data_IF_068016747228
#
_entry.id   IF_068016747228
#
_cell.length_a   1.000
_cell.length_b   1.000
_cell.length_c   1.000
_cell.angle_alpha   90.00
_cell.angle_beta   90.00
_cell.angle_gamma   90.00
#
_symmetry.space_group_name_H-M   'P 1'
#
loop_
_entity.id
_entity.type
_entity.pdbx_description
1 polymer ?
#
# COMPACT_ATOMS: atom_id res chain seq x y z
N UNK A 1 -52.96 -41.35 -43.78
CA UNK A 1 -51.44 -41.27 -43.76
C UNK A 1 -50.63 -39.38 -44.01
N UNK A 2 -50.25 -39.38 -42.61
CA UNK A 2 -49.35 -38.57 -42.83
C UNK A 2 -50.13 -36.66 -43.00
N UNK A 3 -49.48 -36.12 -41.82
CA UNK A 3 -49.70 -34.83 -41.59
C UNK A 3 -48.30 -34.50 -42.23
N UNK A 4 -48.21 -33.29 -42.56
CA UNK A 4 -47.87 -31.96 -41.89
C UNK A 4 -48.08 -30.90 -41.80
N UNK A 5 -47.62 -29.89 -40.45
CA UNK A 5 -47.16 -29.35 -39.61
C UNK A 5 -47.54 -28.28 -39.15
N UNK A 6 -47.55 -28.29 -38.05
CA UNK A 6 -48.00 -26.92 -37.13
C UNK A 6 -46.36 -26.05 -36.93
N UNK A 7 -46.17 -24.91 -36.92
CA UNK A 7 -45.75 -23.72 -36.09
C UNK A 7 -45.15 -23.15 -37.12
N UNK A 8 -44.61 -21.96 -35.93
CA UNK A 8 -45.32 -21.26 -35.16
C UNK A 8 -45.64 -19.62 -34.94
N UNK A 9 -46.61 -18.92 -33.79
CA UNK A 9 -46.44 -17.82 -33.74
C UNK A 9 -45.24 -18.02 -32.44
N UNK A 10 -44.26 -16.85 -32.61
CA UNK A 10 -43.13 -16.54 -31.40
C UNK A 10 -42.64 -15.04 -32.11
N UNK A 11 -43.51 -14.01 -31.96
CA UNK A 11 -43.12 -12.43 -32.59
C UNK A 11 -43.99 -11.76 -31.21
N UNK A 12 -43.81 -12.04 -29.78
CA UNK A 12 -44.13 -11.10 -28.70
C UNK A 12 -43.72 -11.20 -27.56
N UNK A 13 -42.20 -11.47 -27.37
CA UNK A 13 -41.23 -12.08 -25.93
C UNK A 13 -39.94 -11.12 -26.76
N UNK A 14 -40.47 -9.86 -26.98
CA UNK A 14 -38.70 -9.10 -26.76
C UNK A 14 -38.98 -7.81 -26.49
N UNK A 15 -38.54 -7.35 -25.35
CA UNK A 15 -38.22 -6.01 -24.85
C UNK A 15 -39.01 -5.96 -23.73
N UNK A 16 -38.24 -6.71 -22.48
CA UNK A 16 -37.90 -6.07 -21.27
C UNK A 16 -36.73 -7.39 -20.62
N UNK A 17 -35.84 -7.58 -21.23
CA UNK A 17 -34.29 -8.22 -20.99
C UNK A 17 -33.72 -6.32 -20.09
N UNK A 18 -34.64 -6.31 -19.03
CA UNK A 18 -33.86 -5.21 -18.27
C UNK A 18 -32.55 -5.73 -17.98
N UNK A 19 -31.75 -4.83 -18.54
CA UNK A 19 -29.84 -4.87 -18.28
C UNK A 19 -29.75 -4.46 -17.14
N UNK A 20 -29.97 -5.46 -16.05
CA UNK A 20 -29.42 -5.52 -14.33
C UNK A 20 -27.81 -4.96 -14.77
N UNK A 21 -27.09 -4.14 -14.78
CA UNK A 21 -25.74 -3.69 -14.86
C UNK A 21 -26.10 -3.73 -13.30
N UNK A 22 -25.29 -4.86 -12.83
CA UNK A 22 -24.97 -5.49 -11.28
C UNK A 22 -23.74 -4.03 -11.47
N UNK A 23 -24.39 -3.14 -10.35
CA UNK A 23 -23.73 -2.35 -10.40
C UNK A 23 -22.72 -2.77 -9.01
N UNK A 24 -21.66 -3.20 -9.39
CA UNK A 24 -20.75 -3.77 -8.15
C UNK A 24 -21.08 -2.36 -6.99
N UNK A 25 -21.44 -3.54 -5.89
CA UNK A 25 -21.68 -2.62 -4.44
C UNK A 25 -20.64 -1.59 -4.01
N UNK A 26 -20.73 -0.63 -4.16
CA UNK A 26 -19.40 0.12 -3.33
C UNK A 26 -19.07 -0.08 -1.99
N UNK A 27 -18.19 -0.48 -1.40
CA UNK A 27 -17.88 -1.08 0.02
C UNK A 27 -17.48 0.25 0.58
N UNK A 28 -18.14 0.17 2.13
CA UNK A 28 -17.96 1.63 2.99
C UNK A 28 -16.85 1.26 3.70
N UNK A 29 -16.34 1.93 4.27
CA UNK A 29 -15.13 1.47 5.27
C UNK A 29 -15.43 2.99 6.23
N UNK A 30 -14.88 3.19 7.29
CA UNK A 30 -14.62 3.69 8.34
C UNK A 30 -13.19 4.36 7.93
N UNK A 31 -12.29 5.41 8.51
CA UNK A 31 -11.20 5.84 8.15
C UNK A 31 -10.76 6.03 9.92
N UNK A 32 -9.91 5.81 9.91
CA UNK A 32 -9.33 5.78 11.87
C UNK A 32 -7.72 5.78 12.19
N UNK A 33 -7.42 5.59 13.23
CA UNK A 33 -5.98 6.10 13.43
C UNK A 33 -5.35 4.73 13.15
N UNK A 34 -5.81 3.54 12.55
CA UNK A 34 -5.38 1.96 12.25
C UNK A 34 -4.20 2.00 13.39
N UNK A 35 -4.84 1.44 14.61
CA UNK A 35 -4.60 1.11 15.35
C UNK A 35 -3.76 -0.46 15.75
N UNK A 36 -4.80 -1.40 14.29
CA UNK A 36 -4.15 -2.65 14.38
C UNK A 36 -2.72 -2.36 13.17
N UNK A 37 -2.44 -1.60 12.77
CA UNK A 37 -1.15 -1.54 11.73
C UNK A 37 0.03 -1.95 12.68
N UNK A 38 0.73 -2.58 12.09
CA UNK A 38 2.57 -2.50 12.51
C UNK A 38 3.08 -0.73 11.76
N UNK A 39 3.50 -0.40 12.63
CA UNK A 39 4.43 1.37 12.56
C UNK A 39 5.15 1.36 12.57
N UNK A 40 6.43 0.47 12.99
CA UNK A 40 7.45 0.72 13.17
C UNK A 40 8.27 1.93 12.73
N UNK A 41 9.10 2.87 12.98
CA UNK A 41 9.88 4.00 12.24
C UNK A 41 11.70 3.54 12.67
N UNK A 42 11.55 2.60 13.46
CA UNK A 42 12.93 2.05 13.64
C UNK A 42 13.90 2.60 14.53
N UNK A 43 13.52 4.04 14.80
CA UNK A 43 14.53 5.22 15.32
C UNK A 43 15.77 4.86 16.04
N UNK A 44 15.31 3.74 16.81
CA UNK A 44 16.51 3.51 18.09
C UNK A 44 17.27 2.04 17.67
N UNK A 45 17.07 1.68 16.60
CA UNK A 45 17.10 0.27 16.25
C UNK A 45 17.84 -0.10 14.95
N UNK A 46 17.59 0.92 14.25
CA UNK A 46 18.24 1.18 12.89
C UNK A 46 19.47 -0.11 12.68
N UNK A 47 20.58 0.46 13.32
CA UNK A 47 21.84 -0.16 13.67
C UNK A 47 21.86 -1.68 13.85
N UNK A 48 20.81 -2.29 14.54
CA UNK A 48 20.65 -3.34 14.75
C UNK A 48 19.57 -4.41 14.01
N UNK A 49 18.67 -3.77 13.49
CA UNK A 49 17.68 -4.57 12.30
C UNK A 49 19.27 -4.63 11.08
N UNK A 50 19.98 -3.71 10.85
CA UNK A 50 20.53 -3.70 9.70
C UNK A 50 21.76 -5.07 10.50
N UNK A 51 22.27 -5.28 11.18
CA UNK A 51 23.43 -6.36 11.69
C UNK A 51 22.42 -7.86 11.42
N UNK A 52 21.20 -7.63 11.72
CA UNK A 52 20.10 -9.20 11.88
C UNK A 52 19.58 -8.73 10.70
N UNK A 53 19.72 -8.28 9.42
CA UNK A 53 18.88 -8.17 7.95
C UNK A 53 18.71 -9.11 7.39
N UNK A 54 19.97 -9.95 7.24
CA UNK A 54 19.73 -11.38 6.57
C UNK A 54 19.19 -12.61 6.92
N UNK A 55 19.22 -12.77 8.37
CA UNK A 55 18.46 -13.08 9.12
C UNK A 55 16.80 -13.36 8.81
N UNK A 56 16.50 -12.06 9.21
CA UNK A 56 15.34 -11.71 8.99
C UNK A 56 14.65 -11.66 7.62
N UNK A 57 15.29 -11.92 6.50
CA UNK A 57 15.57 -11.57 5.14
C UNK A 57 15.14 -13.11 5.09
N UNK A 58 15.81 -13.95 5.03
CA UNK A 58 16.01 -15.43 5.27
C UNK A 58 14.43 -15.88 5.88
N UNK A 59 14.43 -15.72 7.17
CA UNK A 59 13.61 -16.22 7.72
C UNK A 59 11.86 -15.22 7.49
N UNK A 60 11.70 -14.24 6.92
CA UNK A 60 10.41 -13.46 5.76
C UNK A 60 10.19 -15.02 4.45
N UNK A 61 11.61 -15.33 3.67
CA UNK A 61 11.53 -15.93 2.83
C UNK A 61 10.92 -16.97 2.46
N UNK A 62 11.24 -17.87 3.94
CA UNK A 62 11.09 -19.60 4.39
C UNK A 62 9.62 -19.25 4.85
N UNK A 63 8.81 -18.34 5.27
CA UNK A 63 7.76 -18.19 5.29
C UNK A 63 6.88 -17.78 4.37
N UNK A 64 7.27 -17.10 3.46
CA UNK A 64 6.76 -16.48 2.35
C UNK A 64 7.62 -16.54 1.23
N UNK A 65 7.47 -17.83 0.27
CA UNK A 65 7.94 -17.92 -0.77
C UNK A 65 7.70 -16.87 -2.20
N UNK A 66 6.02 -16.35 -1.85
CA UNK A 66 6.24 -15.10 -3.11
C UNK A 66 6.72 -14.08 -2.82
N UNK A 67 6.91 -13.90 -1.77
CA UNK A 67 7.94 -12.51 -0.95
C UNK A 67 9.21 -13.10 -1.68
N UNK A 68 9.63 -14.45 -1.36
CA UNK A 68 11.31 -14.55 -2.21
C UNK A 68 11.04 -14.11 -3.85
N UNK A 69 10.34 -14.53 -4.30
CA UNK A 69 10.31 -14.64 -5.76
C UNK A 69 10.06 -13.30 -6.41
N UNK A 70 8.80 -12.41 -5.54
CA UNK A 70 8.94 -10.96 -5.51
C UNK A 70 10.43 -10.33 -5.62
N UNK A 71 11.03 -10.76 -4.38
CA UNK A 71 12.46 -9.92 -4.46
C UNK A 71 13.71 -10.13 -5.36
N UNK A 72 13.34 -11.66 -6.04
CA UNK A 72 14.34 -11.80 -7.16
C UNK A 72 14.03 -11.35 -8.63
N UNK A 73 12.84 -11.08 -8.66
CA UNK A 73 12.32 -10.60 -9.86
C UNK A 73 12.79 -8.85 -9.41
N UNK A 74 12.43 -8.61 -8.80
CA UNK A 74 12.83 -7.07 -8.72
C UNK A 74 14.70 -7.07 -8.22
N UNK A 75 15.44 -7.43 -7.92
CA UNK A 75 16.68 -7.68 -8.25
C UNK A 75 17.25 -7.56 -9.19
N UNK A 76 16.41 -8.60 -10.62
CA UNK A 76 16.64 -8.27 -11.64
C UNK A 76 16.65 -7.54 -12.47
N UNK A 77 15.37 -7.18 -11.85
CA UNK A 77 15.02 -5.51 -12.78
C UNK A 77 15.62 -4.44 -12.65
N UNK A 78 16.36 -4.55 -10.78
CA UNK A 78 17.13 -3.56 -10.80
C UNK A 78 19.01 -3.75 -11.59
N UNK A 79 19.02 -5.09 -11.37
CA UNK A 79 20.07 -4.78 -12.37
C UNK A 79 20.19 -5.10 -14.08
N UNK A 80 19.32 -5.13 -14.44
CA UNK A 80 18.75 -5.00 -16.27
C UNK A 80 18.43 -3.50 -16.51
N UNK A 81 18.22 -2.39 -15.37
CA UNK A 81 18.27 -1.28 -15.25
C UNK A 81 19.67 -0.66 -15.02
N UNK A 82 20.49 -1.39 -14.44
CA UNK A 82 21.95 -0.51 -13.50
C UNK A 82 21.52 0.09 -12.67
N UNK A 83 20.48 0.10 -11.98
CA UNK A 83 19.85 1.53 -11.09
C UNK A 83 21.03 1.63 -10.15
N UNK A 84 21.22 2.75 -10.07
CA UNK A 84 22.57 2.80 -8.99
C UNK A 84 21.54 4.03 -8.18
N UNK A 85 22.03 4.03 -6.74
CA UNK A 85 21.58 5.25 -5.61
C UNK A 85 23.09 5.03 -5.03
N UNK A 86 23.02 6.72 -4.86
CA UNK A 86 24.22 6.99 -3.94
C UNK A 86 23.42 7.27 -2.19
N UNK A 87 22.92 7.16 -2.26
CA UNK A 87 21.94 7.58 -0.70
C UNK A 87 21.33 6.08 -0.18
N UNK A 88 20.95 5.14 -0.99
CA UNK A 88 20.45 3.74 -0.75
C UNK A 88 21.26 2.40 -0.84
N UNK A 89 21.36 1.76 -0.05
CA UNK A 89 21.56 -0.07 -0.08
C UNK A 89 21.38 -0.34 -1.22
N UNK A 90 21.87 -1.53 -1.91
CA UNK A 90 21.65 -2.61 -2.65
C UNK A 90 19.83 -2.89 -2.41
N UNK A 91 19.94 -3.30 -1.45
CA UNK A 91 19.06 -3.92 -0.24
C UNK A 91 17.59 -2.67 -0.46
N UNK A 92 18.04 -1.73 -0.27
CA UNK A 92 16.70 -0.52 0.31
C UNK A 92 16.25 -0.58 -1.47
N UNK A 93 17.35 -0.40 -1.90
CA UNK A 93 16.56 -0.11 -3.78
C UNK A 93 15.37 -1.37 -4.02
N UNK A 94 16.50 -2.47 -3.91
CA UNK A 94 15.22 -3.36 -4.54
C UNK A 94 13.70 -3.41 -3.39
N UNK A 95 14.03 -3.45 -2.47
CA UNK A 95 12.76 -3.14 -1.68
C UNK A 95 11.42 -2.36 -2.42
N UNK A 96 12.28 -1.21 -2.83
CA UNK A 96 11.63 0.01 -3.45
C UNK A 96 10.78 -0.72 -4.79
N UNK A 97 11.35 -1.49 -5.98
CA UNK A 97 11.47 -2.03 -6.91
C UNK A 97 10.50 -3.26 -6.65
N UNK A 98 10.76 -3.96 -5.40
CA UNK A 98 9.76 -5.03 -5.15
C UNK A 98 8.55 -4.58 -4.52
N UNK A 99 8.12 -3.22 -4.27
CA UNK A 99 6.97 -2.87 -3.49
C UNK A 99 6.48 -2.28 -4.83
N UNK A 100 6.75 -1.80 -6.03
CA UNK A 100 6.17 -1.19 -6.74
C UNK A 100 5.78 -1.81 -8.28
N UNK A 101 6.67 -2.83 -8.38
CA UNK A 101 6.49 -4.18 -9.16
C UNK A 101 5.11 -5.00 -9.27
N UNK A 102 4.18 -4.02 -10.02
CA UNK A 102 2.43 -5.08 -9.90
C UNK A 102 2.25 -6.14 -10.26
N UNK A 103 3.54 -6.71 -11.34
CA UNK A 103 3.01 -8.29 -11.73
C UNK A 103 3.41 -9.42 -10.38
N UNK A 104 3.98 -9.04 -9.10
CA UNK A 104 4.36 -9.76 -8.21
C UNK A 104 2.72 -9.69 -7.52
N UNK A 105 2.05 -8.51 -7.53
CA UNK A 105 1.50 -8.95 -6.59
C UNK A 105 1.58 -8.54 -4.76
N UNK A 106 2.82 -8.36 -5.10
CA UNK A 106 3.71 -8.10 -3.64
C UNK A 106 3.10 -7.14 -2.40
N UNK A 107 2.84 -5.87 -3.03
CA UNK A 107 2.66 -4.80 -2.43
C UNK A 107 0.92 -5.10 -2.01
N UNK A 108 0.15 -5.61 -2.58
CA UNK A 108 -1.42 -6.02 -2.18
C UNK A 108 -0.89 -6.97 -0.60
N UNK A 109 -0.54 -8.24 -0.65
CA UNK A 109 -0.20 -8.95 0.34
C UNK A 109 0.52 -8.16 1.75
N UNK A 110 1.52 -7.39 1.67
CA UNK A 110 2.59 -6.62 2.42
C UNK A 110 1.70 -5.50 2.71
N UNK A 111 0.76 -4.39 2.13
CA UNK A 111 -0.23 -4.19 2.72
C UNK A 111 -1.22 -4.74 3.45
N UNK A 112 -1.50 -5.85 3.41
CA UNK A 112 -2.48 -6.19 3.85
C UNK A 112 -2.12 -6.94 5.00
N UNK A 113 -0.85 -7.54 5.33
CA UNK A 113 -0.14 -7.79 6.69
C UNK A 113 -0.14 -6.59 7.52
N UNK A 114 0.88 -5.52 6.56
CA UNK A 114 0.96 -4.38 7.89
C UNK A 114 -0.35 -4.04 8.61
N UNK A 115 -1.42 -3.66 7.86
CA UNK A 115 -2.43 -3.03 8.56
C UNK A 115 -3.25 -3.89 9.51
N UNK A 116 -3.06 -5.32 9.64
CA UNK A 116 -3.03 -6.24 10.59
C UNK A 116 -1.93 -6.71 11.62
N UNK A 117 -0.76 -6.76 11.60
CA UNK A 117 0.01 -7.43 11.94
C UNK A 117 0.48 -6.59 13.56
N UNK A 118 0.12 -5.40 13.71
CA UNK A 118 -0.03 -4.54 15.00
C UNK A 118 -1.03 -4.84 15.67
N UNK A 119 -1.90 -5.71 15.57
CA UNK A 119 -3.07 -6.52 16.33
C UNK A 119 -2.54 -6.52 17.79
N UNK A 120 -1.40 -7.62 17.84
CA UNK A 120 -0.78 -7.86 19.04
C UNK A 120 0.84 -8.06 19.01
N UNK A 121 1.51 -8.28 19.86
CA UNK A 121 3.16 -8.76 19.45
C UNK A 121 3.15 -10.46 19.34
N UNK A 122 2.20 -11.29 19.69
CA UNK A 122 2.25 -12.27 18.94
C UNK A 122 1.92 -12.69 17.45
N UNK A 123 0.65 -11.93 16.83
CA UNK A 123 0.33 -11.55 15.41
C UNK A 123 1.75 -11.19 14.61
N UNK A 124 2.14 -10.35 15.12
CA UNK A 124 3.38 -9.49 14.23
C UNK A 124 4.65 -10.91 14.89
N UNK A 125 4.47 -11.45 15.40
CA UNK A 125 5.93 -12.37 15.50
C UNK A 125 5.21 -13.49 14.46
N UNK A 126 3.82 -14.38 14.93
CA UNK A 126 3.80 -15.45 14.23
C UNK A 126 3.34 -15.55 12.92
N UNK A 127 3.06 -13.66 12.01
CA UNK A 127 1.88 -13.74 10.94
C UNK A 127 2.00 -12.93 10.54
N UNK A 128 3.50 -11.67 10.50
CA UNK A 128 3.82 -11.23 9.54
C UNK A 128 5.24 -11.38 9.15
N UNK A 129 5.21 -11.76 7.90
CA UNK A 129 6.65 -12.87 7.15
C UNK A 129 6.82 -11.13 5.95
N UNK A 130 7.22 -10.37 6.06
CA UNK A 130 7.74 -9.10 6.05
C UNK A 130 8.39 -7.88 6.84
N UNK A 131 9.37 -8.38 8.08
CA UNK A 131 9.94 -7.69 8.67
C UNK A 131 10.98 -7.32 8.14
N UNK A 132 11.61 -7.69 7.21
CA UNK A 132 12.81 -7.31 6.88
C UNK A 132 12.18 -6.28 5.76
N UNK A 133 11.40 -6.22 4.63
CA UNK A 133 10.37 -5.51 3.71
C UNK A 133 10.29 -4.34 4.22
N UNK A 134 9.28 -4.22 5.14
CA UNK A 134 8.99 -3.10 5.83
C UNK A 134 10.15 -2.38 6.42
N UNK A 135 11.51 -3.00 7.18
CA UNK A 135 12.65 -1.92 7.56
C UNK A 135 12.94 -1.58 6.76
N UNK A 136 13.52 -2.14 5.31
CA UNK A 136 14.06 -1.74 4.21
C UNK A 136 13.36 0.04 3.42
N UNK A 137 12.09 -0.56 3.43
CA UNK A 137 11.49 0.47 2.73
C UNK A 137 10.98 1.66 3.80
N UNK A 138 10.83 1.73 5.29
CA UNK A 138 11.22 2.57 6.26
C UNK A 138 12.30 3.00 6.03
N UNK A 139 13.71 2.50 5.99
CA UNK A 139 14.72 3.05 6.14
C UNK A 139 14.84 3.84 5.03
N UNK A 140 14.68 3.67 3.47
CA UNK A 140 15.11 3.74 2.12
C UNK A 140 13.65 5.54 2.21
N UNK A 141 12.98 5.67 2.96
CA UNK A 141 12.01 7.00 2.81
C UNK A 141 12.74 7.71 4.11
N UNK A 142 13.06 6.96 4.89
CA UNK A 142 14.17 7.85 5.61
C UNK A 142 15.21 8.76 5.50
N UNK A 143 15.70 7.94 4.08
CA UNK A 143 17.39 8.60 3.50
C UNK A 143 16.83 9.06 2.86
N UNK A 144 15.98 8.81 1.61
CA UNK A 144 15.29 9.63 0.40
C UNK A 144 14.68 10.96 1.33
N UNK A 145 14.32 11.12 1.86
CA UNK A 145 14.07 12.69 2.65
C UNK A 145 14.30 13.29 3.34
N UNK A 146 15.41 13.56 4.27
CA UNK A 146 15.89 13.78 5.23
C UNK A 146 15.70 15.24 5.57
N UNK A 147 15.27 16.10 4.49
CA UNK A 147 14.86 17.36 4.58
C UNK A 147 13.06 17.93 5.04
N UNK A 148 12.50 16.63 4.89
CA UNK A 148 11.32 16.65 5.01
C UNK A 148 10.38 17.63 4.31
N UNK A 149 10.65 17.20 2.97
CA UNK A 149 9.87 18.32 2.20
C UNK A 149 8.92 17.42 1.48
N UNK A 150 7.68 18.25 1.30
CA UNK A 150 6.07 17.89 1.95
C UNK A 150 5.72 17.98 0.28
N UNK A 151 5.01 17.34 -0.21
CA UNK A 151 4.08 16.89 -1.76
C UNK A 151 2.84 17.15 -1.48
N UNK A 152 1.77 17.65 -2.64
CA UNK A 152 0.43 17.75 -2.94
C UNK A 152 0.53 16.07 -4.06
N UNK A 153 -0.12 15.69 -3.24
CA UNK A 153 -0.39 14.01 -4.23
C UNK A 153 -1.08 13.52 -4.06
N UNK A 154 -2.02 12.59 -4.85
CA UNK A 154 -3.02 11.82 -5.17
C UNK A 154 -3.00 10.61 -4.70
N UNK A 155 -4.38 9.84 -4.35
CA UNK A 155 -4.79 8.53 -4.19
C UNK A 155 -5.81 8.11 -4.73
N UNK A 156 -6.32 7.44 -5.56
CA UNK A 156 -7.46 6.58 -5.88
C UNK A 156 -7.59 5.47 -5.33
N UNK A 157 -8.84 4.81 -5.05
CA UNK A 157 -9.35 3.48 -4.53
C UNK A 157 -10.39 3.42 -5.01
N UNK A 158 -10.37 2.19 -6.04
CA UNK A 158 -11.49 1.52 -6.48
C UNK A 158 -12.73 1.04 -5.70
N UNK A 159 -13.64 0.74 -6.33
CA UNK A 159 -14.63 0.48 -5.35
C UNK A 159 -15.22 0.64 -3.40
N UNK A 160 -14.12 1.59 -2.89
CA UNK A 160 -14.47 1.66 -2.00
C UNK A 160 -14.66 2.98 -1.28
N UNK A 161 -15.48 3.40 -0.63
CA UNK A 161 -15.74 5.09 -0.16
C UNK A 161 -15.61 4.89 1.15
N UNK A 162 -14.62 6.09 1.15
CA UNK A 162 -14.41 6.06 2.73
C UNK A 162 -15.22 6.65 3.72
N UNK A 163 -15.78 6.77 4.86
CA UNK A 163 -16.18 7.49 5.80
C UNK A 163 -15.70 8.31 6.55
N UNK A 164 -15.65 9.56 6.65
CA UNK A 164 -15.25 10.21 7.26
C UNK A 164 -15.97 12.02 7.66
N UNK A 165 -15.33 12.62 8.99
CA UNK A 165 -15.75 13.86 8.90
C UNK A 165 -14.33 14.91 9.16
N UNK A 166 -14.55 16.43 8.16
CA UNK A 166 -13.44 17.15 8.93
C UNK A 166 -13.10 17.43 10.48
N UNK A 167 -12.06 17.41 10.18
CA UNK A 167 -11.10 17.40 11.40
C UNK A 167 -10.64 16.36 12.69
N UNK A 168 -11.44 15.10 12.12
CA UNK A 168 -10.35 13.66 12.30
C UNK A 168 -9.12 13.75 11.84
N UNK A 169 -8.58 12.94 13.13
CA UNK A 169 -7.12 12.40 12.59
C UNK A 169 -7.34 11.40 11.98
N UNK A 170 -6.58 10.67 11.31
CA UNK A 170 -6.56 9.04 10.79
C UNK A 170 -4.83 8.97 10.34
N UNK A 171 -4.97 7.79 9.88
CA UNK A 171 -3.81 7.29 9.46
C UNK A 171 -4.30 6.16 8.36
N UNK A 172 -2.99 5.61 7.34
CA UNK A 172 -3.25 4.90 6.28
C UNK A 172 -3.27 3.39 6.96
N UNK A 173 -2.21 3.13 8.05
CA UNK A 173 -1.90 2.31 8.45
C UNK A 173 -1.10 1.60 7.68
N UNK A 174 -0.71 1.55 6.81
CA UNK A 174 0.29 0.47 5.88
C UNK A 174 1.05 1.43 4.90
N UNK A 175 2.22 0.66 4.23
CA UNK A 175 2.21 2.00 3.23
C UNK A 175 1.54 2.14 2.21
N UNK A 176 0.82 3.71 1.46
CA UNK A 176 0.31 4.33 0.98
C UNK A 176 1.02 4.73 -0.48
N UNK A 177 0.96 4.14 -1.24
CA UNK A 177 1.51 4.50 -2.86
C UNK A 177 -0.37 5.84 -3.21
N UNK A 178 0.86 7.12 -3.20
CA UNK A 178 0.39 8.11 -4.26
C UNK A 178 0.61 8.80 -5.44
N UNK A 179 -0.01 9.62 -5.80
CA UNK A 179 1.47 9.95 -7.19
C UNK A 179 1.06 11.50 -7.16
N UNK A 180 2.12 12.21 -8.17
CA UNK A 180 2.26 13.57 -8.57
C UNK A 180 0.91 14.01 -9.31
N UNK A 181 0.41 12.85 -9.82
CA UNK A 181 -0.74 13.13 -11.12
C UNK A 181 -1.91 12.76 -10.11
N UNK A 182 -2.96 13.53 -10.42
CA UNK A 182 -4.51 13.45 -9.97
C UNK A 182 -4.87 12.26 -11.13
N UNK A 183 -4.88 12.69 -12.69
CA UNK A 183 -5.39 11.81 -13.64
C UNK A 183 -4.50 10.13 -13.02
N UNK A 184 -3.25 10.15 -12.73
CA UNK A 184 -2.65 8.91 -12.36
C UNK A 184 -3.45 7.87 -11.31
N UNK A 185 -3.84 9.04 -10.19
CA UNK A 185 -4.46 8.25 -9.31
C UNK A 185 -5.65 7.93 -9.68
N UNK A 186 -6.82 8.68 -10.56
CA UNK A 186 -7.80 8.23 -10.67
C UNK A 186 -8.19 7.27 -11.32
N UNK A 187 -6.62 6.37 -12.42
CA UNK A 187 -6.79 5.27 -13.15
C UNK A 187 -6.51 4.35 -12.65
N UNK A 188 -5.92 4.27 -11.05
CA UNK A 188 -6.29 3.04 -9.87
C UNK A 188 -7.45 3.09 -9.30
N UNK A 189 -8.46 4.03 -9.49
CA UNK A 189 -9.70 3.70 -8.88
C UNK A 189 -10.64 5.55 -8.22
N UNK A 190 -11.81 5.26 -8.50
CA UNK A 190 -12.49 6.28 -8.24
C UNK A 190 -13.53 6.55 -7.26
N UNK A 191 -13.37 5.00 -6.37
CA UNK A 191 -14.36 5.37 -5.43
C UNK A 191 -14.13 6.17 -4.53
N UNK A 192 -13.16 6.20 -4.24
CA UNK A 192 -12.75 7.43 -3.20
C UNK A 192 -11.28 8.24 -3.94
N UNK A 193 -11.02 9.37 -4.11
CA UNK A 193 -9.96 9.81 -4.28
C UNK A 193 -9.43 10.48 -3.09
N UNK A 194 -8.01 10.61 -2.55
CA UNK A 194 -7.48 11.19 -1.42
C UNK A 194 -6.86 12.30 -2.29
N UNK A 195 -6.97 13.81 -1.74
CA UNK A 195 -5.69 14.88 -2.12
C UNK A 195 -5.56 14.88 -0.90
N UNK A 196 -3.71 14.04 -0.70
CA UNK A 196 -3.04 14.53 0.63
C UNK A 196 -1.75 15.79 0.58
N UNK A 197 -2.00 16.79 1.17
CA UNK A 197 -0.62 17.14 1.70
C UNK A 197 0.23 16.20 2.73
N UNK A 198 1.07 15.52 1.54
CA UNK A 198 2.42 14.54 2.82
C UNK A 198 3.65 15.54 3.22
N UNK A 199 4.10 15.87 4.30
CA UNK A 199 5.40 15.75 4.64
C UNK A 199 6.48 14.58 5.06
N UNK A 200 5.90 13.66 5.20
CA UNK A 200 6.73 12.15 5.15
C UNK A 200 6.87 10.98 3.63
N UNK A 201 5.79 11.36 2.97
CA UNK A 201 5.81 10.70 1.86
C UNK A 201 7.39 11.18 0.73
N UNK A 202 7.48 10.29 -0.01
CA UNK A 202 8.89 10.42 -0.69
C UNK A 202 8.72 10.20 -1.98
N UNK A 203 9.00 11.36 -2.52
CA UNK A 203 9.12 10.21 -4.58
C UNK A 203 9.88 9.80 -4.85
N UNK A 204 9.23 8.48 -4.90
CA UNK A 204 10.57 7.08 -5.48
C UNK A 204 10.40 6.75 -6.87
N UNK A 205 9.53 7.73 -7.48
CA UNK A 205 9.33 7.56 -9.00
C UNK A 205 10.86 7.52 -10.28
N UNK A 206 12.24 7.61 -9.68
CA UNK A 206 13.23 6.70 -9.75
C UNK A 206 13.29 5.15 -9.69
N UNK A 207 13.05 5.16 -8.32
CA UNK A 207 13.11 3.86 -8.15
C UNK A 207 12.15 2.40 -8.22
N UNK A 208 11.05 3.42 -8.32
CA UNK A 208 9.55 2.58 -8.93
C UNK A 208 9.65 1.90 -10.22
N UNK A 209 9.16 0.63 -10.44
CA UNK A 209 8.68 -0.27 -11.60
C UNK A 209 8.20 0.38 -12.50
N UNK A 210 6.83 1.46 -12.61
CA UNK A 210 7.14 2.15 -13.53
C UNK A 210 6.91 3.58 -12.95
N UNK A 211 7.92 4.20 -13.73
CA UNK A 211 7.89 5.70 -13.59
C UNK A 211 7.10 6.50 -13.89
N UNK A 212 5.86 6.36 -14.76
CA UNK A 212 4.93 6.76 -15.27
C UNK A 212 3.92 7.07 -14.35
N UNK A 213 4.15 6.42 -13.00
CA UNK A 213 3.15 6.31 -12.33
C UNK A 213 3.70 8.13 -11.09
N UNK A 214 4.90 8.72 -11.20
CA UNK A 214 4.78 9.57 -10.59
C UNK A 214 5.20 9.31 -8.88
N UNK A 215 5.46 8.29 -8.51
CA UNK A 215 4.91 7.63 -7.22
C UNK A 215 5.54 8.23 -6.23
N UNK A 216 4.64 8.68 -5.16
CA UNK A 216 5.15 9.14 -3.90
C UNK A 216 4.72 8.52 -3.17
N UNK A 217 5.60 7.34 -1.86
CA UNK A 217 5.29 6.41 -1.25
C UNK A 217 4.73 7.12 0.21
N UNK A 218 4.42 6.98 0.85
CA UNK A 218 3.67 7.30 2.72
C UNK A 218 4.15 6.39 3.24
N UNK A 219 4.37 6.50 4.13
CA UNK A 219 5.05 5.49 5.59
C UNK A 219 3.53 5.80 6.00
N UNK A 220 3.97 4.08 6.90
CA UNK A 220 2.53 3.77 7.58
C UNK A 220 2.20 4.69 9.12
N UNK A 221 3.44 5.58 9.38
CA UNK A 221 2.82 6.21 10.64
C UNK A 221 3.02 7.64 10.46
N UNK A 222 2.50 8.35 9.32
CA UNK A 222 2.05 9.69 9.36
C UNK A 222 0.88 9.65 9.35
N UNK A 223 0.57 11.10 10.32
CA UNK A 223 -0.96 11.41 10.58
C UNK A 223 -1.43 12.47 10.04
N UNK A 224 -2.45 12.58 9.72
CA UNK A 224 -3.24 13.40 8.94
C UNK A 224 -4.50 13.66 9.61
N UNK A 225 -5.04 15.38 10.03
CA UNK A 225 -6.22 15.67 9.90
C UNK A 225 -7.12 15.81 8.55
N UNK A 226 -8.30 15.31 8.43
CA UNK A 226 -8.88 15.57 7.32
C UNK A 226 -9.81 17.24 7.05
N UNK A 227 -9.24 17.73 6.32
CA UNK A 227 -9.50 18.79 6.11
C UNK A 227 -10.56 18.86 5.67
N UNK A 228 -11.01 18.28 4.67
CA UNK A 228 -12.19 18.10 3.80
C UNK A 228 -12.90 17.22 3.25
N UNK A 229 -14.29 17.24 2.87
CA UNK A 229 -14.77 16.11 2.49
C UNK A 229 -16.14 16.16 1.40
N UNK A 230 -15.46 16.17 0.46
CA UNK A 230 -16.76 16.42 -1.01
C UNK A 230 -17.12 15.70 -1.83
N UNK A 231 -17.92 15.54 -2.39
CA UNK A 231 -18.51 14.70 -3.23
C UNK A 231 -19.31 13.75 -2.72
N UNK A 232 -20.24 13.74 -1.73
CA UNK A 232 -20.51 12.57 -0.31
C UNK A 232 -19.46 11.68 -0.16
N UNK A 233 -18.15 11.78 -0.43
CA UNK A 233 -16.92 11.38 0.60
C UNK A 233 -16.36 10.65 -0.89
N UNK A 234 -16.62 10.99 -2.09
CA UNK A 234 -15.74 10.13 -2.92
C UNK A 234 -14.17 11.25 -2.91
N UNK A 235 -14.33 12.54 -2.33
CA UNK A 235 -12.91 13.44 -2.37
C UNK A 235 -12.87 13.62 -0.92
N UNK A 236 -11.95 12.84 -0.46
CA UNK A 236 -10.81 13.43 0.50
C UNK A 236 -9.62 14.46 1.04
N UNK A 237 -9.61 14.96 1.53
CA UNK A 237 -8.55 16.42 1.58
C UNK A 237 -7.84 15.86 2.66
N UNK A 238 -6.69 15.47 2.82
CA UNK A 238 -5.68 15.39 4.53
C UNK A 238 -4.45 16.40 4.14
N UNK A 239 -4.11 16.47 5.42
CA UNK A 239 -2.76 17.29 5.76
C UNK A 239 -2.21 17.15 7.23
N UNK A 240 -1.14 16.80 6.35
CA UNK A 240 0.41 16.10 7.66
C UNK A 240 -0.26 16.82 8.68
N UNK A 241 0.26 15.89 9.71
CA UNK A 241 0.27 16.82 10.98
C UNK A 241 1.33 16.34 11.35
N UNK A 242 1.34 15.43 11.96
CA UNK A 242 2.67 14.39 12.89
C UNK A 242 3.39 12.96 12.17
N UNK A 243 4.43 12.45 12.67
CA UNK A 243 4.96 11.21 12.62
C UNK A 243 4.12 10.94 14.11
N UNK A 244 3.63 9.15 14.40
CA UNK A 244 2.93 8.93 15.45
C UNK A 244 3.16 7.05 15.30
N UNK A 245 3.71 6.57 16.06
CA UNK A 245 3.97 5.11 15.73
C UNK A 245 3.21 4.56 16.88
N UNK A 246 2.62 3.57 17.01
CA UNK A 246 2.52 2.48 18.02
C UNK A 246 3.99 1.43 18.85
N UNK A 247 4.91 1.32 17.64
CA UNK A 247 5.47 0.34 17.60
C UNK A 247 7.13 1.09 17.56
N UNK A 248 7.88 0.78 17.94
CA UNK A 248 9.00 1.39 18.23
C UNK A 248 10.11 -0.08 18.21
N UNK A 249 11.22 -0.58 17.37
CA UNK A 249 11.50 -1.42 17.54
C UNK A 249 11.17 -3.15 17.98
N UNK A 250 10.14 -3.04 17.36
CA UNK A 250 9.04 -4.27 17.75
C UNK A 250 9.98 -5.44 17.19
N UNK A 251 10.64 -5.69 15.97
CA UNK A 251 10.99 -6.82 15.23
C UNK A 251 12.42 -7.32 16.74
N UNK A 252 12.99 -6.43 17.70
CA UNK A 252 14.19 -6.81 18.08
C UNK A 252 13.28 -7.51 19.65
N UNK A 253 12.25 -6.69 20.19
CA UNK A 253 11.19 -7.54 21.49
C UNK A 253 11.13 -8.45 20.85
N UNK A 254 10.65 -8.99 20.09
CA UNK A 254 9.61 -10.36 19.79
C UNK A 254 10.44 -11.42 19.28
N UNK A 255 11.84 -11.11 18.49
CA UNK A 255 12.58 -11.97 17.49
C UNK A 255 13.98 -12.30 17.46
N UNK A 256 14.64 -11.23 17.93
CA UNK A 256 15.96 -11.34 18.86
C UNK A 256 16.78 -11.06 19.29
N UNK A 257 15.49 -10.69 20.71
CA UNK A 257 16.22 -10.49 21.93
C UNK A 257 15.62 -11.21 22.70
N UNK A 258 14.68 -12.28 22.41
CA UNK A 258 14.22 -13.55 23.33
C UNK A 258 14.41 -13.70 24.76
N UNK A 259 13.54 -13.47 25.58
CA UNK A 259 13.17 -13.78 27.01
C UNK A 259 12.81 -15.21 27.17
#
# INVERSE_FOLDING_TARGET
WCLPAMAPLAHALALLAMAVVATAAIKELSLDMAKNSFDDQYLHCSTEMTKNLRKLQSDDFDKNGEFKVGWGNATKECDNRRLVSYSLTKDETVALMAYTMKSTGLYEKFNKATREAGESPKKYKNEFPFKSLHFLLTRALQKLNPGRTCWNVYRGVRDIKFNTEPGKEIRFGQFASSSLSEKVAQGFGQGTVFKVYTCHGVDIQKFSYDQREKEVLIPPFETFRVTDVRNQGKEIHLQSTRNFSNYDCGSLKGDIMGT
#
